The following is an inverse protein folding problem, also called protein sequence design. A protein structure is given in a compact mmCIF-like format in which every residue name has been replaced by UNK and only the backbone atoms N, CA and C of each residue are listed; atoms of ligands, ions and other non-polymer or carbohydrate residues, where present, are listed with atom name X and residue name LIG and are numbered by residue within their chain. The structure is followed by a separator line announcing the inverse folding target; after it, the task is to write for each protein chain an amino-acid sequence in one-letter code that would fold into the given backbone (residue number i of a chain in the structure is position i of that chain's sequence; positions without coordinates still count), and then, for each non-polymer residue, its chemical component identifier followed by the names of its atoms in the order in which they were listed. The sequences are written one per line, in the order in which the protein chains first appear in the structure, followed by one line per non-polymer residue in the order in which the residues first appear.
data_IF_297043045514
#
_entry.id   IF_297043045514
#
_cell.length_a   1.000
_cell.length_b   1.000
_cell.length_c   1.000
_cell.angle_alpha   90.00
_cell.angle_beta   90.00
_cell.angle_gamma   90.00
#
_symmetry.space_group_name_H-M   'P 1'
#
loop_
_entity.id
_entity.type
_entity.pdbx_description
1 polymer ?
#
# COMPACT_ATOMS: atom_id res chain seq x y z
N UNK A 1 -12.90 -24.73 8.60
CA UNK A 1 -13.03 -23.20 8.49
C UNK A 1 -11.20 -22.57 8.43
N UNK A 2 -10.87 -21.97 7.08
CA UNK A 2 -9.76 -21.06 6.96
C UNK A 2 -9.63 -20.38 7.96
N UNK A 3 -8.55 -20.40 8.68
CA UNK A 3 -8.25 -19.70 9.56
C UNK A 3 -7.97 -18.20 8.95
N UNK A 4 -8.29 -16.93 8.84
CA UNK A 4 -7.85 -15.59 8.22
C UNK A 4 -6.90 -15.57 9.26
N UNK A 5 -5.65 -14.90 8.55
CA UNK A 5 -4.97 -14.31 9.47
C UNK A 5 -4.73 -12.96 9.28
N UNK A 6 -5.58 -12.65 9.80
CA UNK A 6 -6.24 -11.22 10.38
C UNK A 6 -5.47 -10.21 11.43
N UNK A 7 -5.03 -10.84 12.22
CA UNK A 7 -4.77 -10.62 13.36
C UNK A 7 -3.50 -11.38 14.71
N UNK A 8 -2.78 -11.57 14.35
CA UNK A 8 -2.09 -13.27 15.10
C UNK A 8 -1.52 -12.42 16.26
N UNK A 9 -2.24 -12.05 17.16
CA UNK A 9 -1.78 -11.25 18.20
C UNK A 9 -0.65 -12.84 20.06
N UNK A 10 -1.17 -14.01 19.09
CA UNK A 10 -0.93 -15.00 19.94
C UNK A 10 0.44 -16.01 19.19
N UNK A 11 1.71 -15.41 19.05
CA UNK A 11 2.93 -16.14 18.40
C UNK A 11 3.36 -15.99 19.89
N UNK A 12 3.96 -16.98 20.80
CA UNK A 12 4.34 -16.80 21.75
C UNK A 12 5.78 -16.12 21.12
N UNK A 13 6.32 -15.49 21.88
CA UNK A 13 7.44 -14.14 21.64
C UNK A 13 8.45 -15.09 21.70
N UNK A 14 8.62 -15.24 20.57
CA UNK A 14 10.30 -15.63 20.38
C UNK A 14 10.83 -14.20 20.66
N UNK A 15 12.27 -14.62 21.59
CA UNK A 15 13.40 -12.76 22.28
C UNK A 15 14.00 -12.68 21.09
N UNK A 16 13.56 -10.89 20.56
CA UNK A 16 14.25 -10.82 19.37
C UNK A 16 13.45 -10.45 18.09
N UNK A 17 12.21 -11.58 17.73
CA UNK A 17 11.01 -10.97 16.63
C UNK A 17 10.53 -9.47 16.77
N UNK A 18 11.34 -8.18 16.13
CA UNK A 18 10.62 -7.60 16.36
C UNK A 18 8.90 -7.71 15.31
N UNK A 19 8.09 -6.70 15.59
CA UNK A 19 6.76 -6.98 15.83
C UNK A 19 6.16 -6.74 14.04
N UNK A 20 6.96 -5.38 14.08
CA UNK A 20 6.93 -4.19 12.93
C UNK A 20 8.54 -4.96 12.14
N UNK A 21 8.29 -5.51 10.47
CA UNK A 21 8.97 -5.40 9.39
C UNK A 21 9.44 -4.18 8.99
N UNK A 22 10.37 -3.56 9.51
CA UNK A 22 10.43 -1.95 8.75
C UNK A 22 10.73 -2.17 7.11
N UNK A 23 11.50 -3.14 6.73
CA UNK A 23 11.67 -3.62 5.51
C UNK A 23 10.13 -3.63 4.89
N UNK A 24 9.97 -4.39 4.96
CA UNK A 24 8.13 -4.64 4.56
C UNK A 24 7.34 -3.53 4.24
N UNK A 25 7.32 -2.75 5.19
CA UNK A 25 7.41 -1.57 5.16
C UNK A 25 7.32 -0.41 3.97
N UNK A 26 8.85 -0.59 3.98
CA UNK A 26 9.66 0.12 2.86
C UNK A 26 9.76 -0.19 1.97
N UNK A 27 9.64 -1.60 1.20
CA UNK A 27 9.39 -2.39 0.36
C UNK A 27 8.32 -2.15 -0.08
N UNK A 28 7.15 -2.06 0.60
CA UNK A 28 5.48 -1.96 0.26
C UNK A 28 5.23 -0.41 -0.26
N UNK A 29 5.72 0.14 0.55
CA UNK A 29 5.82 1.80 0.19
C UNK A 29 6.37 2.23 -1.24
N UNK A 30 7.76 1.73 -1.16
CA UNK A 30 8.41 1.73 -2.63
C UNK A 30 7.59 1.30 -3.69
N UNK A 31 6.93 -0.17 -3.27
CA UNK A 31 6.14 -0.63 -4.76
C UNK A 31 4.94 0.51 -4.77
N UNK A 32 3.98 1.00 -3.65
CA UNK A 32 2.93 1.93 -3.97
C UNK A 32 3.59 3.01 -4.48
N UNK A 33 4.43 3.93 -4.34
CA UNK A 33 4.98 4.87 -5.30
C UNK A 33 5.25 4.27 -6.77
N UNK A 34 6.34 3.71 -7.07
CA UNK A 34 6.71 3.07 -8.42
C UNK A 34 5.54 2.81 -9.27
N UNK A 35 4.06 2.11 -8.48
CA UNK A 35 3.17 2.19 -9.64
C UNK A 35 2.57 3.20 -9.56
N UNK A 36 2.32 3.53 -8.43
CA UNK A 36 1.85 5.29 -8.86
C UNK A 36 2.60 6.24 -9.70
N UNK A 37 3.71 6.62 -9.82
CA UNK A 37 4.27 7.31 -10.39
C UNK A 37 4.10 7.02 -11.82
N UNK A 38 4.79 5.72 -12.38
CA UNK A 38 5.06 4.58 -13.30
C UNK A 38 3.20 4.98 -14.32
N UNK A 39 2.23 4.73 -13.48
CA UNK A 39 0.67 5.08 -14.03
C UNK A 39 0.00 6.66 -14.53
N UNK A 40 1.08 7.30 -13.75
CA UNK A 40 0.99 8.94 -13.89
C UNK A 40 1.40 9.40 -15.27
N UNK A 41 2.70 8.85 -14.98
CA UNK A 41 3.78 8.97 -16.26
C UNK A 41 2.61 8.61 -17.51
N UNK A 42 2.43 7.04 -17.54
CA UNK A 42 1.50 7.14 -18.91
C UNK A 42 0.12 7.76 -19.18
N UNK A 43 -0.41 8.10 -17.84
CA UNK A 43 -1.53 9.00 -18.32
C UNK A 43 -1.59 10.24 -18.89
N UNK A 44 -0.22 10.63 -18.23
CA UNK A 44 0.17 12.22 -18.34
C UNK A 44 0.85 12.22 -20.35
N UNK A 45 1.18 10.89 -20.55
CA UNK A 45 2.04 10.40 -22.40
C UNK A 45 0.23 10.49 -22.90
N UNK A 46 -0.67 9.36 -22.47
CA UNK A 46 -1.93 9.42 -23.18
C UNK A 46 -2.61 10.70 -23.19
N UNK A 47 -2.54 11.73 -21.95
CA UNK A 47 -3.31 13.25 -22.71
C UNK A 47 -2.66 13.93 -23.53
N UNK A 48 -1.59 14.09 -23.66
CA UNK A 48 -0.99 14.69 -24.31
C UNK A 48 -0.63 14.25 -25.75
N UNK A 49 -0.89 12.99 -26.27
CA UNK A 49 -1.36 12.36 -27.66
C UNK A 49 -2.83 11.99 -27.59
N UNK A 50 -3.99 12.56 -27.11
CA UNK A 50 -5.27 12.12 -26.98
C UNK A 50 -6.05 13.66 -26.96
N UNK A 51 -6.57 13.76 -28.18
CA UNK A 51 -7.55 15.19 -28.32
C UNK A 51 -8.95 14.54 -27.34
N UNK A 52 -8.73 13.41 -26.51
CA UNK A 52 -10.19 13.08 -26.08
C UNK A 52 -10.69 14.14 -24.74
N UNK A 53 -11.63 14.36 -24.84
CA UNK A 53 -12.41 15.26 -23.77
C UNK A 53 -11.99 15.05 -22.39
N UNK A 54 -11.12 15.42 -21.35
CA UNK A 54 -10.97 15.76 -19.88
C UNK A 54 -11.65 14.90 -19.03
N UNK A 55 -13.10 14.94 -19.63
CA UNK A 55 -14.53 14.82 -18.42
C UNK A 55 -14.32 13.97 -17.30
N UNK A 56 -13.35 12.88 -17.39
CA UNK A 56 -13.03 12.15 -16.26
C UNK A 56 -11.89 11.89 -15.70
N UNK A 57 -10.77 12.63 -16.14
CA UNK A 57 -9.82 12.78 -15.25
C UNK A 57 -9.35 12.29 -14.16
N UNK A 58 -9.98 13.30 -12.73
CA UNK A 58 -10.29 12.99 -11.46
C UNK A 58 -10.79 11.49 -11.49
N UNK A 59 -11.82 10.81 -12.07
CA UNK A 59 -12.58 9.80 -11.38
C UNK A 59 -11.21 8.78 -11.57
N UNK A 60 -10.37 8.60 -12.56
CA UNK A 60 -9.20 8.03 -13.42
C UNK A 60 -8.38 8.07 -12.38
N UNK A 61 -7.44 9.11 -11.66
CA UNK A 61 -7.10 9.51 -10.77
C UNK A 61 -7.30 8.67 -9.47
N UNK A 62 -8.49 8.73 -9.04
CA UNK A 62 -8.83 8.50 -7.95
C UNK A 62 -8.60 6.95 -7.83
N UNK A 63 -9.26 6.19 -8.95
CA UNK A 63 -8.61 4.61 -9.04
C UNK A 63 -7.77 4.43 -9.37
N UNK A 64 -6.51 5.11 -10.08
CA UNK A 64 -4.99 4.85 -9.93
C UNK A 64 -4.40 5.24 -8.70
N UNK A 65 -5.01 5.70 -8.12
CA UNK A 65 -4.34 5.61 -6.37
C UNK A 65 -5.03 5.11 -5.14
N UNK A 66 -6.16 4.74 -5.62
CA UNK A 66 -7.05 3.75 -4.88
C UNK A 66 -5.91 1.91 -5.42
N UNK A 67 -5.60 1.75 -6.41
CA UNK A 67 -5.28 0.59 -6.98
C UNK A 67 -3.56 0.16 -6.40
N UNK A 68 -3.14 1.75 -6.64
CA UNK A 68 -1.54 1.27 -6.48
C UNK A 68 -1.38 1.11 -4.50
N UNK A 69 -2.43 2.15 -3.79
CA UNK A 69 -2.07 2.04 -2.33
C UNK A 69 -2.42 -0.02 -2.30
N UNK A 70 -3.81 -0.14 -2.53
CA UNK A 70 -4.04 -1.82 -2.33
C UNK A 70 -3.12 -2.67 -2.68
N UNK A 71 -2.31 -2.01 -3.88
CA UNK A 71 -1.24 -2.92 -4.60
C UNK A 71 0.29 -3.04 -3.47
N UNK A 72 0.31 -1.98 -3.14
CA UNK A 72 1.53 -1.60 -2.23
C UNK A 72 1.23 -2.24 -0.91
N UNK A 73 -0.25 -2.09 -0.26
CA UNK A 73 -0.75 -2.78 0.93
C UNK A 73 -0.51 -4.70 0.77
N UNK A 74 -1.05 -4.91 -0.53
CA UNK A 74 -0.80 -6.42 -0.79
C UNK A 74 0.90 -6.80 -0.87
N UNK A 75 1.62 -6.11 -1.14
CA UNK A 75 3.17 -6.61 -1.62
C UNK A 75 3.35 -6.55 -0.06
N UNK A 76 3.39 -5.37 1.15
CA UNK A 76 3.51 -5.04 2.46
C UNK A 76 3.44 -6.25 3.02
N UNK A 77 2.06 -6.62 3.08
CA UNK A 77 1.13 -7.90 3.85
C UNK A 77 1.97 -9.18 3.40
N UNK A 78 2.28 -9.26 2.38
CA UNK A 78 2.50 -10.60 1.40
C UNK A 78 4.30 -10.85 1.96
N UNK A 79 5.16 -9.66 2.20
CA UNK A 79 6.49 -9.23 2.79
C UNK A 79 6.74 -9.55 3.65
N UNK A 80 5.75 -9.16 5.07
CA UNK A 80 5.38 -9.01 6.44
C UNK A 80 5.15 -10.65 6.46
N UNK A 81 4.01 -11.04 6.14
CA UNK A 81 3.69 -12.40 6.29
C UNK A 81 2.97 -12.47 7.71
N UNK A 82 2.46 -11.73 7.95
CA UNK A 82 1.72 -11.22 9.96
C UNK A 82 1.49 -10.33 9.71
N UNK A 83 0.67 -10.12 10.70
CA UNK A 83 -0.04 -8.60 11.00
C UNK A 83 -0.55 -7.58 9.65
N UNK A 84 -1.17 -7.98 8.81
CA UNK A 84 -1.82 -7.30 7.70
C UNK A 84 -2.01 -6.25 7.98
N UNK A 85 -2.94 -6.04 8.34
CA UNK A 85 -4.07 -5.03 8.82
C UNK A 85 -2.85 -4.08 9.37
N UNK A 86 -2.00 -3.93 10.15
CA UNK A 86 -0.97 -3.12 10.83
C UNK A 86 -0.20 -2.38 9.81
N UNK A 87 0.66 -3.60 9.01
CA UNK A 87 1.40 -3.17 8.17
C UNK A 87 0.80 -2.23 6.52
N UNK A 88 -0.36 -2.76 6.33
CA UNK A 88 -1.33 -2.12 5.89
C UNK A 88 -1.92 -0.84 5.86
N UNK A 89 -1.94 -0.46 7.47
CA UNK A 89 -2.37 0.54 8.23
C UNK A 89 -1.12 1.44 8.56
N UNK A 90 0.04 1.14 8.60
CA UNK A 90 1.51 1.82 8.40
C UNK A 90 1.80 2.41 7.38
N UNK A 91 1.43 1.71 5.98
CA UNK A 91 1.80 2.10 4.43
C UNK A 91 0.44 3.07 3.97
N UNK A 92 -0.39 2.89 4.17
CA UNK A 92 -2.05 3.54 3.78
C UNK A 92 -1.71 5.07 4.94
N UNK A 93 -1.27 5.43 5.91
CA UNK A 93 -1.17 6.60 6.61
C UNK A 93 0.43 7.02 6.31
N UNK A 94 1.57 6.62 5.81
CA UNK A 94 2.30 6.99 5.01
C UNK A 94 1.97 7.62 4.19
N UNK A 95 1.11 6.82 2.53
CA UNK A 95 0.90 7.32 1.91
C UNK A 95 -0.05 8.48 1.90
N UNK A 96 -0.91 8.37 2.89
CA UNK A 96 -2.09 9.28 2.91
C UNK A 96 -1.42 11.06 3.66
N UNK A 97 -0.15 10.84 4.73
CA UNK A 97 0.53 11.61 4.59
C UNK A 97 1.19 12.50 3.51
N UNK A 98 1.82 11.42 2.69
CA UNK A 98 2.41 12.18 1.65
C UNK A 98 1.54 12.88 0.50
N UNK A 99 0.35 12.42 0.62
CA UNK A 99 -0.53 12.96 -0.21
C UNK A 99 -0.87 14.08 -0.25
N UNK A 100 -1.25 14.01 0.91
CA UNK A 100 -1.76 15.64 2.04
C UNK A 100 -0.49 16.58 1.58
N UNK A 101 0.45 16.32 2.48
CA UNK A 101 1.81 17.02 2.06
C UNK A 101 2.11 17.64 0.42
N UNK A 102 2.34 16.70 -0.58
CA UNK A 102 1.78 17.05 -1.76
C UNK A 102 0.52 18.14 -2.26
N UNK A 103 -0.68 17.50 -1.65
CA UNK A 103 -1.61 18.51 -2.38
C UNK A 103 -1.75 20.13 -1.22
N UNK A 104 -1.04 20.30 -0.28
CA UNK A 104 -0.60 21.26 0.13
C UNK A 104 0.35 21.85 -0.90
N UNK A 105 1.76 21.60 -0.83
CA UNK A 105 1.85 22.07 -1.42
C UNK A 105 2.08 22.89 -3.23
N UNK A 106 0.80 22.03 -3.63
CA UNK A 106 0.49 22.06 -4.85
C UNK A 106 -0.81 23.56 -4.74
N UNK A 107 -0.30 24.19 -3.63
CA UNK A 107 -1.75 25.43 -3.44
C UNK A 107 -2.88 24.59 -3.07
N UNK A 108 -3.37 23.40 -3.01
CA UNK A 108 -4.66 23.09 -2.42
C UNK A 108 -5.16 23.92 -0.62
N UNK A 109 -5.00 24.65 -0.22
CA UNK A 109 -4.71 25.22 1.12
C UNK A 109 -6.30 25.10 1.62
N UNK A 110 -6.88 24.73 0.92
CA UNK A 110 -8.44 24.32 1.82
C UNK A 110 -8.35 23.03 2.04
N UNK A 111 -8.27 22.69 3.09
CA UNK A 111 -8.22 21.22 4.33
C UNK A 111 -9.61 21.13 4.19
N UNK A 112 -10.36 21.31 2.96
CA UNK A 112 -11.99 20.56 2.59
C UNK A 112 -12.18 19.48 2.96
N UNK A 113 -13.68 19.44 3.26
CA UNK A 113 -13.91 18.01 3.76
C UNK A 113 -13.54 16.95 2.28
N UNK A 114 -13.25 17.72 1.13
CA UNK A 114 -12.79 16.91 -0.13
C UNK A 114 -11.26 16.24 0.37
N UNK A 115 -10.41 16.39 0.94
CA UNK A 115 -9.27 15.84 1.13
C UNK A 115 -9.24 14.99 2.66
N UNK A 116 -10.04 14.89 3.32
CA UNK A 116 -10.46 13.99 3.94
C UNK A 116 -11.11 12.91 3.61
N UNK A 117 -12.18 13.20 2.73
CA UNK A 117 -12.67 12.24 2.10
C UNK A 117 -12.29 11.31 0.86
N UNK A 118 -11.42 12.22 0.52
CA UNK A 118 -9.44 10.97 0.02
C UNK A 118 -8.47 10.13 0.48
N UNK A 119 -8.63 10.37 1.78
CA UNK A 119 -7.50 10.10 2.87
C UNK A 119 -8.07 8.57 3.08
N UNK A 120 -9.20 8.77 3.83
CA UNK A 120 -10.10 7.59 4.43
C UNK A 120 -10.40 6.13 3.05
N UNK A 121 -10.52 6.83 2.22
CA UNK A 121 -10.64 5.32 1.02
C UNK A 121 -8.97 4.77 0.96
N UNK A 122 -8.03 5.87 0.83
CA UNK A 122 -6.77 5.26 1.14
C UNK A 122 -6.47 4.16 2.01
N UNK A 123 -6.50 4.88 2.94
CA UNK A 123 -6.06 3.84 4.37
C UNK A 123 -6.90 2.63 4.14
N UNK A 124 -8.26 2.35 3.67
CA UNK A 124 -9.15 1.49 3.67
C UNK A 124 -8.33 0.50 2.60
N UNK A 125 -8.30 1.12 1.39
CA UNK A 125 -7.93 -0.25 0.80
C UNK A 125 -6.51 -0.21 0.91
N UNK A 126 -5.48 0.26 1.41
CA UNK A 126 -4.01 -0.35 1.83
C UNK A 126 -4.00 -1.10 2.98
N UNK A 127 -5.26 -0.76 3.46
CA UNK A 127 -5.62 -2.47 4.91
C UNK A 127 -6.23 -3.48 4.48
N UNK A 128 -6.99 -3.20 3.45
CA UNK A 128 -7.73 -4.46 2.69
C UNK A 128 -6.64 -5.01 1.67
N UNK A 129 -5.46 -4.33 1.07
CA UNK A 129 -4.42 -4.79 0.44
C UNK A 129 -3.38 -5.61 1.39
N UNK A 130 -3.21 -5.09 2.88
CA UNK A 130 -2.42 -5.80 3.94
C UNK A 130 -2.92 -7.24 4.00
N UNK A 131 -3.99 -7.32 4.57
CA UNK A 131 -4.63 -8.13 4.93
C UNK A 131 -4.77 -9.70 3.75
N UNK A 132 -5.27 -9.04 2.51
CA UNK A 132 -5.05 -10.24 1.38
C UNK A 132 -3.50 -10.27 0.99
N UNK A 133 -2.40 -9.40 1.31
CA UNK A 133 -1.40 -9.60 1.08
C UNK A 133 -0.43 -10.96 1.79
N UNK A 134 -1.07 -10.61 3.15
CA UNK A 134 -0.64 -12.14 4.06
C UNK A 134 -1.53 -13.18 4.14
N UNK A 135 -2.73 -13.32 3.82
CA UNK A 135 -3.23 -14.64 3.14
C UNK A 135 -2.85 -14.95 1.76
N UNK A 136 -1.81 -14.51 0.78
CA UNK A 136 -1.17 -15.05 -0.11
C UNK A 136 -0.65 -16.39 0.00
N UNK A 137 -0.92 -17.47 -0.33
CA UNK A 137 0.44 -18.75 -0.45
C UNK A 137 1.18 -18.17 -0.93
N UNK A 138 1.24 -17.77 -2.32
CA UNK A 138 2.60 -17.14 -3.28
C UNK A 138 4.13 -17.28 -2.80
N UNK A 139 3.98 -16.17 -1.32
CA UNK A 139 5.72 -15.71 -0.48
C UNK A 139 5.87 -16.53 0.34
N UNK A 140 5.06 -17.80 1.16
CA UNK A 140 5.33 -18.41 1.94
C UNK A 140 6.41 -19.42 1.53
N UNK A 141 6.70 -19.58 0.01
CA UNK A 141 7.47 -20.68 0.01
C UNK A 141 8.85 -20.26 -0.65
N UNK A 142 8.87 -18.70 -1.02
CA UNK A 142 9.84 -18.21 -1.12
C UNK A 142 10.74 -17.36 0.10
N UNK A 143 9.95 -16.47 0.98
CA UNK A 143 10.76 -16.63 2.34
C UNK A 143 11.07 -17.74 2.86
N UNK A 144 10.09 -18.61 3.19
CA UNK A 144 10.56 -19.67 4.17
C UNK A 144 12.44 -20.16 3.13
N UNK A 145 12.49 -20.18 1.86
CA UNK A 145 13.54 -20.22 1.60
C UNK A 145 14.83 -18.84 1.38
N UNK A 146 14.50 -18.29 1.84
CA UNK A 146 15.67 -16.76 2.25
C UNK A 146 15.97 -17.31 3.54
N UNK A 147 15.44 -17.28 4.49
CA UNK A 147 15.62 -17.78 5.75
C UNK A 147 16.20 -19.09 6.22
N UNK A 148 16.08 -19.74 5.50
CA UNK A 148 17.05 -21.39 5.63
C UNK A 148 18.47 -20.89 4.99
N UNK A 149 18.65 -20.09 4.40
CA UNK A 149 20.19 -19.99 3.38
C UNK A 149 20.70 -19.03 4.79
N UNK A 150 19.78 -17.89 5.46
CA UNK A 150 21.10 -17.33 6.50
C UNK A 150 21.20 -17.57 7.77
N UNK A 151 20.77 -18.68 7.91
CA UNK A 151 20.99 -19.69 9.08
C UNK A 151 21.66 -21.31 9.07
N UNK A 152 22.63 -20.94 7.91
CA UNK A 152 24.01 -21.69 7.50
C UNK A 152 24.74 -20.69 7.34
#
# INVERSE_FOLDING_TARGET
MKRLTLLTWSAPKIKGEKTINLGAVILGFAWALSISVAVMIALGVYVMISTAPTYNLSTVLTLITLGSVFLGGMVCGAVAGKQGLLHGLIVGSAYALLYAALSLNWGMHQLELSLVGSILPIVIFSVIGGITGVNLPADRKKYRRVRRVSAR
#
